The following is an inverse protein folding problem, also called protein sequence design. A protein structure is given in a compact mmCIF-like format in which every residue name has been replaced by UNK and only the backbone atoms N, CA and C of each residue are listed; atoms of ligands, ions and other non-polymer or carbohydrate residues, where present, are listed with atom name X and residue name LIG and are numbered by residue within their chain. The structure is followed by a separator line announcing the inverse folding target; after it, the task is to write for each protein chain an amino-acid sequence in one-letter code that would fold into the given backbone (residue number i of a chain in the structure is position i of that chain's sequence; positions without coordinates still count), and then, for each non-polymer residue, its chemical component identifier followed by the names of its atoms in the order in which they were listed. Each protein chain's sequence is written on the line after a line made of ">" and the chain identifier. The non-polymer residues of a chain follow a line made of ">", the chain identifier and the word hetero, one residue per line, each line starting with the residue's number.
data_IF_112171712897
#
_entry.id   IF_112171712897
#
_cell.length_a   1.000
_cell.length_b   1.000
_cell.length_c   1.000
_cell.angle_alpha   90.00
_cell.angle_beta   90.00
_cell.angle_gamma   90.00
#
_symmetry.space_group_name_H-M   'P 1'
#
loop_
_entity.id
_entity.type
_entity.pdbx_description
1 polymer ?
#
# COMPACT_ATOMS: atom_id res chain seq x y z
N UNK A 1 8.45 9.78 -4.93
CA UNK A 1 7.09 9.92 -5.02
C UNK A 1 5.99 10.22 -5.81
N UNK A 2 6.46 10.88 -6.93
CA UNK A 2 5.97 10.60 -8.16
C UNK A 2 5.41 9.41 -8.31
N UNK A 3 6.48 8.54 -8.87
CA UNK A 3 6.53 7.24 -9.94
C UNK A 3 5.51 6.01 -8.44
N UNK A 4 5.96 6.37 -7.39
CA UNK A 4 4.99 5.58 -5.90
C UNK A 4 3.86 6.31 -6.39
N UNK A 5 3.30 6.94 -6.81
CA UNK A 5 1.83 7.44 -6.64
C UNK A 5 1.32 7.21 -8.22
N UNK A 6 2.09 7.29 -9.18
CA UNK A 6 2.02 6.53 -10.19
C UNK A 6 1.46 4.97 -10.35
N UNK A 7 2.42 3.70 -9.74
CA UNK A 7 2.14 2.78 -9.55
C UNK A 7 1.13 2.52 -8.67
N UNK A 8 0.32 3.24 -7.53
CA UNK A 8 -0.54 2.68 -6.72
C UNK A 8 -1.63 3.05 -7.57
N UNK A 9 -1.89 4.12 -8.52
CA UNK A 9 -3.04 4.46 -9.53
C UNK A 9 -2.80 3.24 -10.22
N UNK A 10 -1.70 2.79 -10.82
CA UNK A 10 -1.87 1.49 -12.11
C UNK A 10 -3.05 0.37 -10.73
N UNK A 11 -2.24 -0.02 -9.75
CA UNK A 11 -3.28 -0.72 -8.86
C UNK A 11 -4.20 -0.67 -8.89
N UNK A 12 -4.75 0.49 -8.64
CA UNK A 12 -6.07 1.06 -8.02
C UNK A 12 -6.96 0.56 -9.83
N UNK A 13 -6.48 0.90 -10.40
CA UNK A 13 -7.09 0.66 -12.11
C UNK A 13 -7.05 -1.10 -12.21
N UNK A 14 -5.97 -1.83 -11.98
CA UNK A 14 -5.97 -2.97 -12.17
C UNK A 14 -7.15 -3.80 -11.30
N UNK A 15 -7.54 -2.77 -10.11
CA UNK A 15 -8.38 -3.57 -9.26
C UNK A 15 -8.09 -4.11 -8.17
N UNK A 16 -6.64 -4.38 -7.94
CA UNK A 16 -5.92 -5.19 -6.97
C UNK A 16 -5.26 -4.19 -5.68
N UNK A 17 -5.57 -3.15 -6.26
CA UNK A 17 -6.10 -2.11 -5.10
C UNK A 17 -7.26 -1.37 -4.88
N UNK A 18 -7.86 -1.79 -3.23
CA UNK A 18 -9.60 -0.64 -3.16
C UNK A 18 -8.60 0.78 -3.01
N UNK A 19 -8.08 0.75 -1.93
CA UNK A 19 -7.96 2.57 -1.69
C UNK A 19 -6.37 2.58 -1.20
N UNK A 20 -5.84 3.82 -1.15
CA UNK A 20 -4.72 3.92 -0.85
C UNK A 20 -4.56 5.63 -0.93
N UNK A 21 -3.47 6.14 0.40
CA UNK A 21 -3.37 7.52 0.83
C UNK A 21 -2.93 7.42 2.07
N UNK A 22 -2.03 8.99 2.74
CA UNK A 22 -1.59 9.17 3.70
C UNK A 22 -2.73 9.62 4.94
N UNK A 23 -1.73 8.65 6.02
CA UNK A 23 -2.85 8.87 7.00
C UNK A 23 -1.87 10.36 7.77
N UNK A 24 -2.74 10.98 8.41
CA UNK A 24 -2.55 12.14 9.50
C UNK A 24 -2.66 12.28 10.68
N UNK A 25 -1.46 11.07 10.76
CA UNK A 25 -1.60 10.20 12.47
C UNK A 25 -0.86 11.13 13.56
N UNK A 26 -1.60 12.32 14.04
CA UNK A 26 -0.69 13.67 15.14
C UNK A 26 0.06 12.70 16.40
N UNK A 27 -0.09 11.24 16.46
CA UNK A 27 0.88 10.58 17.52
C UNK A 27 2.02 10.20 16.95
N UNK A 28 1.90 9.41 15.37
CA UNK A 28 2.82 8.70 15.26
C UNK A 28 3.59 10.01 14.12
N UNK A 29 3.13 10.47 13.88
CA UNK A 29 3.69 11.31 12.07
C UNK A 29 3.08 10.50 10.79
N UNK A 30 2.63 11.24 10.02
CA UNK A 30 2.05 10.69 8.63
C UNK A 30 2.73 9.55 8.65
N UNK A 31 2.22 8.42 7.89
CA UNK A 31 2.09 7.00 6.93
C UNK A 31 1.25 7.11 5.93
N UNK A 32 1.71 6.45 5.10
CA UNK A 32 1.02 5.41 4.04
C UNK A 32 0.04 3.91 4.51
N UNK A 33 -1.33 4.41 3.97
CA UNK A 33 -2.21 3.12 4.26
C UNK A 33 -2.32 3.19 3.12
N UNK A 34 -2.67 1.23 3.10
CA UNK A 34 -3.28 0.87 1.53
C UNK A 34 -3.96 -0.54 1.81
N UNK A 35 -5.03 -0.44 1.31
CA UNK A 35 -6.34 -1.40 1.06
C UNK A 35 -6.68 -2.07 -0.42
N UNK A 36 -5.76 -3.40 0.16
CA UNK A 36 -5.37 -4.79 -1.23
C UNK A 36 -6.64 -5.39 -0.82
N UNK A 37 -7.30 -6.13 -2.33
CA UNK A 37 -7.69 -6.74 -3.01
C UNK A 37 -6.88 -7.70 -3.73
N UNK A 38 -6.76 -9.25 -2.83
CA UNK A 38 -5.72 -10.14 -3.16
C UNK A 38 -6.05 -11.47 -2.39
N UNK A 39 -5.84 -12.36 -3.47
CA UNK A 39 -6.10 -13.82 -2.73
C UNK A 39 -5.42 -14.38 -1.48
N UNK A 40 -4.26 -13.74 -1.38
CA UNK A 40 -2.99 -14.35 -0.55
C UNK A 40 -2.29 -13.20 0.21
N UNK A 41 -1.24 -13.52 1.06
CA UNK A 41 -0.40 -12.39 1.88
C UNK A 41 0.70 -12.63 0.48
N UNK A 42 1.27 -13.32 -0.05
CA UNK A 42 2.39 -13.24 -0.88
C UNK A 42 2.09 -12.53 -1.89
N UNK A 43 1.10 -12.18 -2.67
CA UNK A 43 0.27 -11.27 -3.60
C UNK A 43 0.52 -10.15 -2.86
N UNK A 44 0.10 -9.69 -1.56
CA UNK A 44 0.03 -8.40 -0.91
C UNK A 44 1.57 -8.04 -0.77
N UNK A 45 2.49 -8.95 -0.73
CA UNK A 45 3.81 -8.84 -0.26
C UNK A 45 4.66 -8.64 -1.79
N UNK A 46 4.09 -8.98 -2.69
CA UNK A 46 4.30 -8.89 -4.50
C UNK A 46 4.00 -7.04 -4.54
N UNK A 47 2.83 -6.97 -4.29
CA UNK A 47 2.97 -5.58 -4.27
C UNK A 47 3.19 -4.64 -3.64
N UNK A 48 3.34 -5.05 -2.22
CA UNK A 48 4.22 -4.02 -1.59
C UNK A 48 6.11 -3.83 -2.04
N UNK A 49 6.76 -5.00 -2.21
CA UNK A 49 8.32 -4.98 -3.22
C UNK A 49 8.39 -4.45 -4.18
N UNK A 50 6.83 -4.86 -5.21
CA UNK A 50 6.84 -3.62 -6.27
C UNK A 50 6.97 -1.78 -6.11
N UNK A 51 6.51 -1.65 -4.61
CA UNK A 51 6.51 0.20 -5.12
C UNK A 51 7.55 0.46 -4.90
N UNK A 52 7.53 1.49 -5.58
CA UNK A 52 8.70 2.16 -5.70
C UNK A 52 9.87 3.05 -4.71
N UNK A 53 8.89 3.20 -3.45
CA UNK A 53 9.47 3.38 -1.88
C UNK A 53 10.31 2.41 -1.26
N UNK A 54 9.93 1.21 -1.61
CA UNK A 54 10.52 0.11 -0.91
C UNK A 54 12.35 -0.33 -1.25
N UNK A 55 12.21 0.47 -2.82
CA UNK A 55 14.02 0.45 -3.21
C UNK A 55 14.38 2.14 -3.18
N UNK A 56 13.61 2.86 -2.74
CA UNK A 56 13.81 3.64 -2.40
C UNK A 56 15.23 4.60 -2.19
N UNK A 57 15.66 3.66 -0.76
CA UNK A 57 16.51 3.56 0.30
C UNK A 57 15.98 5.16 1.65
N UNK A 58 14.70 5.76 1.61
CA UNK A 58 13.99 6.51 2.16
C UNK A 58 13.35 6.03 3.49
N UNK A 59 14.25 4.55 3.62
CA UNK A 59 13.51 4.06 5.15
C UNK A 59 12.15 3.56 5.10
N UNK A 60 11.19 3.50 4.55
CA UNK A 60 9.96 3.39 4.27
C UNK A 60 9.76 1.95 4.78
N UNK A 61 9.05 1.53 5.50
CA UNK A 61 8.41 0.25 5.42
C UNK A 61 6.98 -0.50 5.31
N UNK A 62 6.78 -1.29 4.86
CA UNK A 62 5.38 -1.95 4.63
C UNK A 62 5.21 -2.70 6.09
N UNK A 63 3.98 -2.65 6.97
CA UNK A 63 3.31 -3.84 7.49
C UNK A 63 2.25 -4.32 6.91
N UNK A 64 2.19 -6.10 6.95
CA UNK A 64 1.02 -6.75 5.76
C UNK A 64 0.15 -7.45 7.24
N UNK A 65 -0.77 -6.52 6.89
CA UNK A 65 -2.31 -7.54 8.18
C UNK A 65 -3.43 -7.76 7.84
N UNK A 66 -3.65 -8.89 7.89
CA UNK A 66 -4.75 -9.65 6.88
C UNK A 66 -6.55 -8.80 7.79
N UNK A 67 -7.10 -8.21 6.58
CA UNK A 67 -8.53 -7.46 7.13
C UNK A 67 -9.42 -8.58 6.80
N UNK A 68 -9.93 -9.37 8.06
CA UNK A 68 -10.93 -10.41 8.22
C UNK A 68 -12.14 -10.35 7.74
N UNK A 69 -12.47 -8.57 7.70
CA UNK A 69 -13.87 -8.31 7.02
C UNK A 69 -14.11 -6.72 6.90
N UNK A 70 -14.36 -6.66 5.51
CA UNK A 70 -14.43 -4.99 5.32
C UNK A 70 -15.85 -4.96 4.01
N UNK A 71 -16.43 -4.05 4.70
CA UNK A 71 -17.73 -3.05 3.76
C UNK A 71 -17.41 -2.10 2.83
N UNK A 72 -17.52 -2.20 1.70
CA UNK A 72 -16.95 -2.03 0.39
C UNK A 72 -18.66 -0.77 0.05
#
# INVERSE_FOLDING_TARGET
>A
MGRHADYLRGKLAEGTMILAGPVADPAAGPWGLLILRVGSEAEARAVTDGDPVSSSGRGFRYEILPLISAIL
#
